data_IF_586493808163
#
_entry.id   IF_586493808163
#
_cell.length_a   1.000
_cell.length_b   1.000
_cell.length_c   1.000
_cell.angle_alpha   90.00
_cell.angle_beta   90.00
_cell.angle_gamma   90.00
#
_symmetry.space_group_name_H-M   'P 1'
#
loop_
_entity.id
_entity.type
_entity.pdbx_description
1 polymer ?
#
# COMPACT_ATOMS: atom_id res chain seq x y z
N UNK A 1 19.95 4.40 -13.74
CA UNK A 1 19.01 5.03 -13.57
C UNK A 1 18.02 3.68 -13.97
N UNK A 2 18.57 3.12 -15.05
CA UNK A 2 17.31 2.09 -15.49
C UNK A 2 17.09 1.14 -14.63
N UNK A 3 18.49 0.19 -13.68
CA UNK A 3 18.89 -0.89 -12.83
C UNK A 3 17.72 -0.51 -11.78
N UNK A 4 17.77 0.52 -10.90
CA UNK A 4 16.65 1.30 -10.43
C UNK A 4 15.04 1.04 -10.17
N UNK A 5 15.29 0.92 -11.48
CA UNK A 5 13.46 1.04 -11.74
C UNK A 5 12.98 -0.81 -12.21
N UNK A 6 14.14 -1.58 -12.61
CA UNK A 6 14.13 -2.64 -12.68
C UNK A 6 13.85 -3.58 -10.99
N UNK A 7 14.60 -2.95 -10.27
CA UNK A 7 15.10 -3.12 -8.70
C UNK A 7 13.60 -2.98 -8.18
N UNK A 8 13.04 -1.92 -8.49
CA UNK A 8 11.83 -1.32 -7.77
C UNK A 8 10.42 -1.91 -8.49
N UNK A 9 10.31 -2.19 -9.72
CA UNK A 9 9.40 -3.28 -10.46
C UNK A 9 9.32 -4.74 -9.55
N UNK A 10 10.60 -5.46 -9.78
CA UNK A 10 10.35 -6.33 -9.02
C UNK A 10 10.03 -6.57 -7.86
N UNK A 11 10.67 -5.54 -6.65
CA UNK A 11 9.89 -5.57 -5.47
C UNK A 11 8.90 -5.49 -5.35
N UNK A 12 7.84 -4.75 -6.35
CA UNK A 12 6.72 -4.85 -6.53
C UNK A 12 5.85 -5.63 -6.75
N UNK A 13 6.57 -6.79 -7.52
CA UNK A 13 6.19 -8.04 -7.94
C UNK A 13 6.44 -8.85 -6.48
N UNK A 14 7.53 -9.03 -5.81
CA UNK A 14 7.26 -9.77 -4.77
C UNK A 14 6.55 -9.39 -3.46
N UNK A 15 5.85 -8.20 -3.38
CA UNK A 15 5.17 -7.16 -2.63
C UNK A 15 3.32 -7.80 -3.50
N UNK A 16 3.12 -8.17 -4.58
CA UNK A 16 2.01 -8.07 -4.82
C UNK A 16 2.02 -10.06 -5.07
N UNK A 17 3.09 -10.34 -5.16
CA UNK A 17 2.93 -12.19 -4.70
C UNK A 17 3.09 -12.34 -3.61
N UNK A 18 2.94 -11.90 -2.31
CA UNK A 18 3.10 -12.01 -1.15
C UNK A 18 4.54 -13.11 -0.44
N UNK A 19 6.00 -12.59 -1.64
CA UNK A 19 7.20 -12.98 -1.15
C UNK A 19 8.26 -12.19 -0.68
N UNK A 20 9.17 -12.60 -0.34
CA UNK A 20 9.96 -11.52 -0.18
C UNK A 20 11.26 -11.38 -0.97
N UNK A 21 11.28 -10.11 -1.42
CA UNK A 21 12.46 -9.54 -2.35
C UNK A 21 14.00 -9.96 -2.03
N UNK A 22 14.98 -10.22 -3.02
CA UNK A 22 15.95 -11.00 -2.55
C UNK A 22 17.02 -9.92 -3.40
N UNK A 23 16.39 -8.92 -3.73
CA UNK A 23 17.42 -7.68 -4.10
C UNK A 23 17.97 -6.65 -3.29
N UNK A 24 18.86 -6.02 -3.20
CA UNK A 24 19.30 -4.51 -2.36
C UNK A 24 17.97 -3.33 -2.60
N UNK A 25 17.76 -3.35 -1.48
CA UNK A 25 17.06 -2.21 -1.10
C UNK A 25 17.57 -0.90 -0.82
N UNK A 26 17.64 0.36 -2.12
CA UNK A 26 18.39 1.48 -1.93
C UNK A 26 17.69 2.54 -1.05
N UNK A 27 18.25 3.60 -0.76
CA UNK A 27 17.66 4.42 -0.38
C UNK A 27 16.46 5.12 -1.38
N UNK A 28 17.13 5.25 -2.48
CA UNK A 28 16.43 5.87 -3.73
C UNK A 28 15.36 4.83 -4.60
N UNK A 29 15.09 3.57 -3.93
CA UNK A 29 13.70 3.40 -4.38
C UNK A 29 12.87 3.36 -3.15
N UNK A 30 13.00 4.19 -1.87
CA UNK A 30 12.17 4.45 -1.01
C UNK A 30 11.90 5.62 -2.00
N UNK A 31 12.82 6.85 -1.95
CA UNK A 31 11.67 7.54 -2.67
C UNK A 31 10.91 8.09 -4.06
N UNK A 32 11.13 6.95 -5.01
CA UNK A 32 10.50 6.56 -5.77
C UNK A 32 9.57 6.14 -5.47
N UNK A 33 9.12 4.78 -4.59
CA UNK A 33 7.77 3.99 -3.97
C UNK A 33 7.29 5.14 -3.31
N UNK A 34 7.58 5.80 -2.62
CA UNK A 34 6.83 7.02 -1.79
C UNK A 34 6.20 8.16 -2.97
N UNK A 35 6.96 8.39 -3.53
CA UNK A 35 6.47 9.86 -4.75
C UNK A 35 5.24 8.78 -5.59
N UNK A 36 5.15 7.50 -5.96
CA UNK A 36 4.31 6.60 -6.77
C UNK A 36 2.96 6.23 -5.78
N UNK A 37 3.45 6.50 -4.70
CA UNK A 37 2.19 5.98 -3.10
C UNK A 37 2.42 4.21 -3.55
N UNK A 38 3.17 4.11 -3.31
CA UNK A 38 3.47 2.08 -3.41
C UNK A 38 4.23 2.08 -1.99
N UNK A 39 5.09 3.43 -1.55
CA UNK A 39 6.15 2.55 -0.20
C UNK A 39 4.99 1.39 0.77
N UNK A 40 4.02 2.38 1.51
CA UNK A 40 3.18 0.89 2.37
C UNK A 40 2.94 -0.43 2.17
N UNK A 41 2.84 -0.18 0.47
CA UNK A 41 2.50 -1.69 -0.08
C UNK A 41 3.89 -2.37 -0.46
N UNK A 42 5.00 -2.01 -0.38
CA UNK A 42 5.94 -2.96 -0.75
C UNK A 42 6.54 -3.33 1.24
N UNK A 43 6.21 -2.84 1.86
CA UNK A 43 7.27 -3.13 3.06
C UNK A 43 6.66 -4.85 3.53
N UNK A 44 5.48 -5.01 2.85
CA UNK A 44 5.75 -6.97 3.46
C UNK A 44 6.43 -7.44 2.82
N UNK A 45 7.19 -7.78 2.04
CA UNK A 45 8.14 -7.76 1.00
C UNK A 45 9.67 -7.34 1.21
N UNK A 46 9.86 -6.45 2.19
CA UNK A 46 11.20 -5.70 2.60
C UNK A 46 11.88 -7.24 3.51
N UNK A 47 13.42 -7.53 3.26
CA UNK A 47 14.02 -8.37 4.53
C UNK A 47 14.30 -7.13 5.22
N UNK A 48 14.48 -7.81 6.49
CA UNK A 48 14.87 -6.20 7.27
C UNK A 48 16.69 -7.20 7.51
N UNK A 49 17.01 -8.33 7.49
CA UNK A 49 18.18 -8.44 7.44
C UNK A 49 19.46 -8.06 6.25
N UNK A 50 18.53 -7.50 5.47
CA UNK A 50 19.14 -7.02 4.13
C UNK A 50 19.01 -5.65 3.42
N UNK A 51 17.91 -5.23 3.93
CA UNK A 51 17.75 -3.68 4.12
C UNK A 51 18.43 -3.24 5.23
N UNK A 52 19.15 -1.45 4.44
CA UNK A 52 19.47 -0.87 5.49
C UNK A 52 18.37 -0.13 6.53
N UNK A 53 19.00 -0.53 8.15
CA UNK A 53 17.66 0.28 9.11
C UNK A 53 17.14 1.41 8.78
N UNK A 54 17.60 2.27 8.27
CA UNK A 54 17.15 3.76 8.10
C UNK A 54 16.66 3.43 7.04
N UNK A 55 16.23 3.24 5.84
CA UNK A 55 15.27 2.64 4.68
C UNK A 55 14.07 1.89 5.25
N UNK A 56 14.64 1.05 6.33
CA UNK A 56 13.39 -0.15 6.70
C UNK A 56 12.88 0.90 7.78
N UNK A 57 13.21 1.32 8.66
CA UNK A 57 12.25 2.24 9.17
C UNK A 57 11.76 3.30 8.50
N UNK A 58 11.95 4.39 7.26
CA UNK A 58 11.34 4.57 6.68
C UNK A 58 10.17 3.80 6.05
N UNK A 59 10.25 2.77 5.26
CA UNK A 59 9.26 2.09 5.01
C UNK A 59 8.08 1.30 5.91
N UNK A 60 9.02 1.10 7.35
CA UNK A 60 7.86 0.94 7.79
C UNK A 60 7.08 1.56 8.45
N UNK A 61 7.25 3.15 8.68
CA UNK A 61 6.37 4.23 9.18
C UNK A 61 5.03 4.42 8.10
N UNK A 62 5.56 4.34 6.45
CA UNK A 62 4.71 4.53 5.84
C UNK A 62 3.85 3.24 5.66
N UNK A 63 3.97 2.26 5.78
CA UNK A 63 3.06 1.34 5.84
C UNK A 63 2.43 1.16 7.28
N UNK A 64 2.76 1.96 8.42
CA UNK A 64 1.52 1.96 9.30
C UNK A 64 0.95 3.08 8.97
N UNK A 65 1.27 3.85 7.97
CA UNK A 65 0.64 5.18 7.74
C UNK A 65 -0.79 4.83 6.91
N UNK A 66 -0.07 3.81 5.71
CA UNK A 66 -1.17 3.53 4.76
C UNK A 66 -2.31 2.34 5.92
N UNK A 67 -1.98 1.63 6.85
CA UNK A 67 -3.42 0.76 7.18
C UNK A 67 -3.95 1.86 8.13
N UNK A 68 -3.01 2.76 9.37
CA UNK A 68 -3.86 3.84 9.74
C UNK A 68 -4.79 4.65 8.77
N UNK A 69 -4.80 4.84 7.21
CA UNK A 69 -5.33 5.36 6.40
C UNK A 69 -6.25 4.67 6.17
N UNK A 70 -6.49 3.36 5.78
CA UNK A 70 -7.24 2.36 4.79
C UNK A 70 -7.92 2.09 6.09
N UNK A 71 -8.14 1.64 7.22
CA UNK A 71 -8.75 1.44 8.79
C UNK A 71 -9.88 2.78 8.73
N UNK A 72 -9.34 3.67 8.86
CA UNK A 72 -9.97 4.92 8.47
C UNK A 72 -10.91 4.96 7.37
N UNK A 73 -11.00 4.58 6.31
CA UNK A 73 -11.39 4.57 4.73
C UNK A 73 -12.45 3.40 5.51
N UNK A 74 -12.37 1.92 5.51
CA UNK A 74 -12.99 1.40 5.70
C UNK A 74 -13.90 1.79 6.68
N UNK A 75 -13.92 2.34 7.92
CA UNK A 75 -14.85 2.90 8.72
C UNK A 75 -15.63 3.75 8.26
N UNK A 76 -15.28 4.71 7.39
CA UNK A 76 -16.18 5.86 6.80
C UNK A 76 -16.60 5.20 5.53
N UNK A 77 -16.61 4.33 4.83
CA UNK A 77 -17.55 3.49 4.30
C UNK A 77 -19.08 2.86 4.82
N UNK A 78 -18.59 1.62 5.54
CA UNK A 78 -18.96 1.31 6.45
C UNK A 78 -20.37 2.09 7.15
N UNK A 79 -19.80 3.40 7.32
CA UNK A 79 -20.41 4.13 8.24
C UNK A 79 -21.79 5.09 7.16
N UNK A 80 -20.98 5.28 5.81
CA UNK A 80 -21.68 6.07 5.19
C UNK A 80 -22.95 4.90 4.02
N UNK A 81 -22.53 3.70 4.21
CA UNK A 81 -23.02 2.65 3.70
C UNK A 81 -24.32 2.03 4.92
N UNK A 82 -24.04 2.58 5.60
CA UNK A 82 -25.23 2.29 7.32
C UNK A 82 -26.52 3.48 6.63
N UNK A 83 -25.85 5.03 6.69
CA UNK A 83 -26.76 5.74 6.70
C UNK A 83 -27.59 5.92 5.24
N UNK A 84 -27.14 5.74 4.39
CA UNK A 84 -27.97 5.55 3.14
C UNK A 84 -28.70 4.71 2.74
N UNK A 85 -28.95 3.07 3.74
CA UNK A 85 -29.64 2.03 3.31
C UNK A 85 -30.80 2.64 4.49
N UNK A 86 -30.27 3.28 5.11
CA UNK A 86 -31.50 3.64 6.46
C UNK A 86 -32.48 4.50 6.27
N UNK A 87 -31.82 5.54 5.52
CA UNK A 87 -32.62 6.23 4.67
C UNK A 87 -33.34 5.89 3.15
N UNK A 88 -33.01 5.33 3.11
CA UNK A 88 -33.42 4.53 1.09
C UNK A 88 -32.81 5.23 0.46
N UNK A 89 -31.72 5.65 0.57
CA UNK A 89 -30.74 6.48 -0.53
C UNK A 89 -30.02 5.34 -1.29
N UNK A 90 -30.39 5.54 -3.00
CA UNK A 90 -29.56 4.78 -3.85
C UNK A 90 -28.59 5.79 -3.72
N UNK A 91 -27.45 4.24 -3.90
CA UNK A 91 -25.81 5.13 -3.88
C UNK A 91 -25.04 3.97 -4.43
N UNK A 92 -23.94 4.23 -5.08
CA UNK A 92 -22.96 3.71 -5.60
C UNK A 92 -21.34 3.96 -4.90
N UNK A 93 -20.66 3.24 -4.85
CA UNK A 93 -19.32 4.06 -4.19
C UNK A 93 -18.37 3.81 -5.22
N UNK A 94 -17.43 5.03 -5.45
CA UNK A 94 -16.37 4.62 -6.43
C UNK A 94 -15.37 4.20 -6.79
N UNK A 95 -15.14 3.28 -8.04
CA UNK A 95 -14.44 2.55 -8.15
C UNK A 95 -13.13 2.51 -7.27
N UNK A 96 -12.45 3.34 -6.68
CA UNK A 96 -11.50 3.49 -5.45
C UNK A 96 -11.83 2.50 -4.51
N UNK A 97 -13.16 2.88 -3.80
CA UNK A 97 -13.97 1.92 -2.77
C UNK A 97 -14.05 0.59 -3.31
N UNK A 98 -14.46 -0.07 -4.17
CA UNK A 98 -14.63 -1.30 -4.55
C UNK A 98 -13.13 -2.02 -4.89
N UNK A 99 -12.13 -0.87 -5.47
CA UNK A 99 -10.50 -1.89 -5.74
C UNK A 99 -10.27 -2.44 -4.75
N UNK A 100 -10.41 -1.69 -3.62
CA UNK A 100 -9.68 -2.57 -2.15
C UNK A 100 -10.08 -4.06 -2.09
N UNK A 101 -11.23 -4.48 -2.19
CA UNK A 101 -11.08 -5.52 -2.34
C UNK A 101 -10.58 -6.93 -3.10
N UNK A 102 -10.12 -6.03 -4.54
CA UNK A 102 -9.09 -7.02 -5.42
C UNK A 102 -7.70 -7.20 -4.64
N UNK A 103 -7.49 -5.94 -3.88
CA UNK A 103 -6.01 -6.12 -3.68
C UNK A 103 -5.73 -7.29 -2.66
N UNK A 104 -4.32 -7.95 -2.26
CA UNK A 104 -4.11 -9.39 -1.23
C UNK A 104 -4.26 -8.89 0.14
N UNK A 105 -4.29 -7.35 -0.09
CA UNK A 105 -4.66 -6.55 1.28
C UNK A 105 -4.86 -5.07 0.72
N UNK A 106 -6.00 -4.94 1.67
CA UNK A 106 -7.01 -3.17 1.24
C UNK A 106 -5.77 -2.31 1.48
N UNK A 107 -4.91 -1.85 2.02
CA UNK A 107 -3.95 -0.81 2.22
C UNK A 107 -3.07 -0.86 1.35
N UNK A 108 -2.91 -1.85 0.23
CA UNK A 108 -1.90 -1.28 -0.54
C UNK A 108 -2.95 -0.80 -1.62
N UNK A 109 -3.84 -0.53 -1.33
CA UNK A 109 -4.82 0.59 -2.53
C UNK A 109 -4.78 1.57 -1.83
N UNK A 110 -3.94 2.84 -1.56
CA UNK A 110 -3.64 4.13 -1.12
C UNK A 110 -4.73 4.67 -2.19
N UNK A 111 -6.00 5.46 -0.94
CA UNK A 111 -6.77 6.07 -1.74
C UNK A 111 -6.08 7.44 -1.49
N UNK A 112 -6.82 8.45 -2.38
CA UNK A 112 -6.48 10.42 -1.86
C UNK A 112 -6.87 10.55 -0.52
#
# INVERSE_FOLDING_TARGET
MREIYQEAINLIKSALSNETFTGSVKPEMFKLMRENGLAGTVFKALDKETTDESTYRLFKEEYYMYIKKDQRQLQVIEELRGIFNDNGIDFIFLKGSYLKSIYPESYMRSMG
#
